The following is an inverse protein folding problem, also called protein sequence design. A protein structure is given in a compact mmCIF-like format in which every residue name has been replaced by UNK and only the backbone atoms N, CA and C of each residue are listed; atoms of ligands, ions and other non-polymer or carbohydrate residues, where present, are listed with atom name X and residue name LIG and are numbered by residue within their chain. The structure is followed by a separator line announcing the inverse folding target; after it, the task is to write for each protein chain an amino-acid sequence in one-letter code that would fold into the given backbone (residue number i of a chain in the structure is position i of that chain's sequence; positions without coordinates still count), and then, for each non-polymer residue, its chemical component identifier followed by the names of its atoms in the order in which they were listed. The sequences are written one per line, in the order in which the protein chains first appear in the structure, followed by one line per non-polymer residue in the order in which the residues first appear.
data_IF_221312798893
#
_entry.id   IF_221312798893
#
_cell.length_a   1.000
_cell.length_b   1.000
_cell.length_c   1.000
_cell.angle_alpha   90.00
_cell.angle_beta   90.00
_cell.angle_gamma   90.00
#
_symmetry.space_group_name_H-M   'P 1'
#
loop_
_entity.id
_entity.type
_entity.pdbx_description
1 polymer ?
#
# COMPACT_ATOMS: atom_id res chain seq x y z
N UNK A 1 -1.69 -20.01 11.62
CA UNK A 1 -1.84 -18.50 11.65
C UNK A 1 -2.27 -17.66 10.63
N UNK A 2 -2.98 -16.78 11.19
CA UNK A 2 -3.68 -15.93 10.20
C UNK A 2 -3.41 -14.63 8.98
N UNK A 3 -3.46 -15.04 7.95
CA UNK A 3 -2.73 -13.47 7.59
C UNK A 3 -4.01 -13.22 6.96
N UNK A 4 -4.28 -11.94 6.68
CA UNK A 4 -5.00 -10.61 6.45
C UNK A 4 -4.56 -9.73 5.62
N UNK A 5 -5.73 -9.36 4.79
CA UNK A 5 -5.10 -7.99 3.43
C UNK A 5 -6.32 -7.36 3.82
N UNK A 6 -6.34 -6.19 4.31
CA UNK A 6 -7.54 -5.08 4.44
C UNK A 6 -7.16 -4.42 3.02
N UNK A 7 -8.49 -3.91 2.66
CA UNK A 7 -8.48 -3.96 0.84
C UNK A 7 -9.75 -2.22 1.12
N UNK A 8 -9.30 -1.30 0.46
CA UNK A 8 -10.32 -0.46 0.73
C UNK A 8 -9.60 1.10 0.31
N UNK A 9 -10.78 2.13 0.00
CA UNK A 9 -10.54 3.46 0.29
C UNK A 9 -9.36 4.21 1.12
N UNK A 10 -8.68 5.14 0.70
CA UNK A 10 -8.01 6.15 2.05
C UNK A 10 -8.79 6.66 3.03
N UNK A 11 -8.67 6.54 4.06
CA UNK A 11 -9.81 6.86 5.25
C UNK A 11 -11.19 6.25 5.78
N UNK A 12 -10.78 4.93 5.07
CA UNK A 12 -11.87 3.82 5.71
C UNK A 12 -11.68 3.50 6.92
N UNK A 13 -11.07 3.54 7.63
CA UNK A 13 -10.66 2.87 8.60
C UNK A 13 -9.80 1.52 8.77
N UNK A 14 -8.66 1.42 7.49
CA UNK A 14 -7.53 0.55 7.42
C UNK A 14 -6.34 0.44 8.51
N UNK A 15 -6.21 1.90 8.67
CA UNK A 15 -5.26 1.97 9.33
C UNK A 15 -6.15 1.62 10.85
N UNK A 16 -7.18 2.42 10.84
CA UNK A 16 -7.01 2.06 12.72
C UNK A 16 -7.61 0.46 12.76
N UNK A 17 -7.70 -0.40 11.91
CA UNK A 17 -8.42 -1.66 12.32
C UNK A 17 -6.56 -2.53 12.19
N UNK A 18 -5.81 -2.29 11.14
CA UNK A 18 -4.67 -2.79 11.12
C UNK A 18 -3.19 -2.45 12.24
N UNK A 19 -4.01 -1.32 13.01
CA UNK A 19 -3.29 -1.01 13.85
C UNK A 19 -3.59 -1.76 15.20
N UNK A 20 -4.94 -1.78 15.43
CA UNK A 20 -5.47 -2.73 16.68
C UNK A 20 -4.86 -3.93 16.05
N UNK A 21 -5.43 -5.03 15.48
CA UNK A 21 -4.70 -5.95 15.11
C UNK A 21 -2.80 -6.35 15.22
N UNK A 22 -2.22 -4.88 14.95
CA UNK A 22 -0.84 -5.51 15.98
C UNK A 22 -0.57 -5.04 17.09
N UNK A 23 -1.40 -4.64 18.00
CA UNK A 23 -1.92 -4.47 19.55
C UNK A 23 -2.39 -5.77 19.58
N UNK A 24 -2.71 -6.90 19.25
CA UNK A 24 -3.14 -8.35 19.52
C UNK A 24 -2.14 -9.14 18.75
N UNK A 25 -1.06 -8.62 19.13
CA UNK A 25 0.36 -9.46 18.09
C UNK A 25 0.16 -9.61 16.74
N UNK A 26 -0.40 -9.22 15.71
CA UNK A 26 0.19 -9.56 14.26
C UNK A 26 0.82 -8.37 14.14
N UNK A 27 1.95 -9.00 13.11
CA UNK A 27 2.74 -8.41 12.13
C UNK A 27 2.17 -7.47 11.40
N UNK A 28 2.25 -6.10 11.61
CA UNK A 28 1.78 -5.28 10.36
C UNK A 28 2.61 -4.84 9.13
N UNK A 29 2.65 -4.67 7.87
CA UNK A 29 3.06 -4.33 6.98
C UNK A 29 1.73 -2.84 6.34
N UNK A 30 2.45 -1.89 6.15
CA UNK A 30 1.74 -0.70 5.96
C UNK A 30 2.13 -0.39 4.59
N UNK A 31 1.67 -0.56 3.36
CA UNK A 31 1.82 0.04 2.24
C UNK A 31 2.41 1.81 1.81
N UNK A 32 1.10 2.02 2.14
CA UNK A 32 1.99 3.20 2.60
C UNK A 32 3.27 4.04 3.05
N UNK A 33 3.37 3.37 4.22
CA UNK A 33 4.45 3.75 4.76
C UNK A 33 5.71 3.48 4.10
N UNK A 34 5.96 2.42 3.38
CA UNK A 34 6.80 2.27 2.54
C UNK A 34 7.18 2.79 1.24
N UNK A 35 6.16 3.46 0.68
CA UNK A 35 5.81 4.30 -0.62
C UNK A 35 6.09 5.49 -0.39
N UNK A 36 5.47 5.54 0.92
CA UNK A 36 6.13 7.20 1.67
C UNK A 36 7.42 7.19 1.72
N UNK A 37 8.35 5.76 2.11
CA UNK A 37 9.97 6.54 2.79
C UNK A 37 10.82 6.61 1.28
N UNK A 38 9.81 5.28 0.19
CA UNK A 38 10.91 5.33 -0.96
C UNK A 38 10.71 6.75 -2.03
N UNK A 39 9.52 7.29 -1.90
CA UNK A 39 9.37 8.36 -2.60
C UNK A 39 9.94 9.82 -1.81
N UNK A 40 10.31 9.78 -0.49
CA UNK A 40 10.75 10.76 0.20
C UNK A 40 11.77 11.50 -0.38
N UNK A 41 12.65 10.46 -0.26
CA UNK A 41 14.27 10.56 -1.14
C UNK A 41 14.00 11.09 -2.19
N UNK A 42 13.00 10.55 -3.48
CA UNK A 42 13.06 10.95 -4.62
C UNK A 42 12.86 12.60 -4.70
N UNK A 43 11.77 13.04 -4.00
CA UNK A 43 11.01 14.39 -3.59
C UNK A 43 11.65 15.24 -3.36
N UNK A 44 12.72 15.00 -2.93
CA UNK A 44 13.59 15.53 -2.05
C UNK A 44 15.15 15.91 -3.22
N UNK A 45 15.42 14.98 -3.88
CA UNK A 45 16.33 14.68 -5.32
C UNK A 45 15.74 15.87 -6.02
N UNK A 46 14.16 16.06 -5.60
CA UNK A 46 13.88 16.47 -7.19
C UNK A 46 13.44 17.99 -7.22
N UNK A 47 13.83 18.14 -5.74
CA UNK A 47 13.58 19.85 -5.44
C UNK A 47 12.29 20.21 -4.25
N UNK A 48 11.62 18.78 -4.27
CA UNK A 48 10.56 19.19 -3.22
C UNK A 48 10.71 19.17 -1.55
N UNK A 49 10.01 19.01 -1.22
CA UNK A 49 9.99 19.35 0.39
C UNK A 49 10.06 17.94 1.06
N UNK A 50 9.57 17.15 0.66
CA UNK A 50 9.34 15.63 0.81
C UNK A 50 7.94 14.92 0.48
N UNK A 51 7.25 14.02 1.22
CA UNK A 51 6.22 13.47 1.04
C UNK A 51 5.22 14.31 1.18
N UNK A 52 5.07 15.36 2.18
CA UNK A 52 3.81 16.58 2.00
C UNK A 52 3.68 17.04 0.62
N UNK A 53 4.75 16.69 -0.42
CA UNK A 53 4.55 17.72 -1.41
C UNK A 53 4.13 16.65 -2.56
N UNK A 54 3.96 15.16 -2.22
CA UNK A 54 3.41 14.49 -3.14
C UNK A 54 2.18 15.22 -3.97
N UNK A 55 1.10 15.58 -3.58
CA UNK A 55 -0.09 16.02 -4.33
C UNK A 55 1.06 16.45 -4.84
N UNK A 56 1.25 17.89 -5.14
CA UNK A 56 1.99 18.66 -5.92
C UNK A 56 3.16 17.96 -6.82
N UNK A 57 3.77 16.83 -6.90
CA UNK A 57 4.69 16.27 -7.39
C UNK A 57 3.94 15.54 -8.43
N UNK A 58 2.45 15.06 -7.76
CA UNK A 58 1.89 13.92 -8.94
C UNK A 58 0.58 14.88 -9.95
N UNK A 59 0.73 16.40 -9.71
CA UNK A 59 -0.24 17.34 -10.14
C UNK A 59 -2.02 16.71 -10.12
N UNK A 60 -2.58 17.68 -10.89
CA UNK A 60 -3.69 17.54 -11.30
C UNK A 60 -3.82 16.85 -12.66
N UNK A 61 -5.04 15.99 -12.82
CA UNK A 61 -5.13 14.82 -14.11
C UNK A 61 -5.08 15.36 -15.73
N UNK A 62 -4.58 16.76 -15.43
CA UNK A 62 -4.66 17.46 -16.94
C UNK A 62 -2.97 18.13 -16.95
N UNK A 63 -2.41 17.97 -15.95
CA UNK A 63 -1.22 18.61 -15.61
C UNK A 63 -0.04 17.87 -16.69
N UNK A 64 1.00 17.89 -17.06
CA UNK A 64 1.83 17.01 -17.93
C UNK A 64 2.54 15.85 -17.48
N UNK A 65 2.74 16.05 -16.22
CA UNK A 65 3.38 15.27 -15.28
C UNK A 65 2.52 14.05 -14.98
N UNK A 66 1.44 14.26 -14.40
CA UNK A 66 0.29 13.23 -13.75
C UNK A 66 0.80 11.55 -14.22
N UNK A 67 0.72 11.70 -15.67
CA UNK A 67 0.23 10.43 -16.19
C UNK A 67 1.83 9.34 -16.03
N UNK A 68 2.96 10.34 -16.23
CA UNK A 68 4.13 9.65 -15.94
C UNK A 68 3.60 9.54 -14.19
N UNK A 69 4.06 10.42 -13.46
CA UNK A 69 3.83 10.52 -12.38
C UNK A 69 3.33 9.49 -11.42
N UNK A 70 2.20 9.38 -11.52
CA UNK A 70 1.16 8.37 -11.52
C UNK A 70 1.46 6.75 -11.53
N UNK A 71 1.79 6.47 -12.88
CA UNK A 71 2.56 5.69 -13.17
C UNK A 71 3.65 4.83 -12.43
N UNK A 72 4.62 5.95 -12.12
CA UNK A 72 5.85 5.59 -11.29
C UNK A 72 5.59 5.63 -9.87
N UNK A 73 4.30 6.43 -9.13
CA UNK A 73 3.80 6.13 -7.91
C UNK A 73 3.01 4.38 -7.89
N UNK A 74 2.22 3.85 -8.57
CA UNK A 74 1.86 2.58 -8.99
C UNK A 74 2.95 1.28 -9.04
N UNK A 75 4.31 1.84 -9.92
CA UNK A 75 5.22 1.04 -9.97
C UNK A 75 5.59 0.66 -8.58
N UNK A 76 6.04 1.94 -7.60
CA UNK A 76 6.77 1.77 -6.56
C UNK A 76 5.44 0.81 -5.37
N UNK A 77 4.14 1.09 -5.71
CA UNK A 77 3.05 0.57 -5.05
C UNK A 77 3.23 -1.10 -5.27
N UNK A 78 3.53 -1.56 -6.65
CA UNK A 78 3.35 -3.17 -6.89
C UNK A 78 5.10 -3.35 -6.49
N UNK A 79 6.08 -2.75 -6.83
CA UNK A 79 7.10 -3.38 -6.32
C UNK A 79 7.24 -3.58 -4.59
N UNK A 80 6.68 -2.60 -3.53
CA UNK A 80 6.22 -2.98 -2.27
C UNK A 80 5.30 -4.25 -2.07
N UNK A 81 4.14 -4.08 -2.87
CA UNK A 81 3.08 -5.34 -2.00
C UNK A 81 3.88 -7.05 -2.73
N UNK A 82 4.46 -6.39 -3.82
CA UNK A 82 5.35 -7.77 -4.09
C UNK A 82 6.42 -8.52 -3.06
N UNK A 83 7.27 -7.46 -2.74
CA UNK A 83 8.04 -6.97 -1.82
C UNK A 83 7.97 -7.95 -0.30
N UNK A 84 6.27 -7.68 -0.26
CA UNK A 84 5.79 -7.80 1.01
C UNK A 84 5.31 -9.11 1.04
N UNK A 85 4.91 -9.90 0.14
CA UNK A 85 4.09 -11.10 -0.10
C UNK A 85 5.37 -12.08 -0.31
N UNK A 86 6.50 -11.64 -0.98
CA UNK A 86 7.76 -12.77 -0.73
C UNK A 86 8.47 -13.05 0.63
N UNK A 87 8.05 -11.90 1.41
CA UNK A 87 8.68 -11.58 2.86
C UNK A 87 7.12 -12.86 3.51
N UNK A 88 6.16 -12.90 3.84
CA UNK A 88 5.37 -13.12 4.35
C UNK A 88 5.43 -14.97 3.69
N UNK A 89 5.71 -14.84 2.82
CA UNK A 89 6.14 -16.47 2.48
C UNK A 89 6.80 -17.45 3.16
N UNK A 90 7.62 -16.42 3.76
CA UNK A 90 8.77 -16.94 4.59
C UNK A 90 8.86 -16.65 5.67
N UNK A 91 7.58 -16.44 6.34
CA UNK A 91 7.05 -16.18 7.51
C UNK A 91 5.82 -17.09 8.05
N UNK A 92 5.66 -18.47 7.93
CA UNK A 92 4.54 -19.21 8.19
C UNK A 92 3.37 -19.00 9.54
N UNK A 93 4.39 -19.01 10.27
CA UNK A 93 3.98 -19.07 11.80
C UNK A 93 3.94 -17.82 12.89
N UNK A 94 3.80 -16.70 11.66
CA UNK A 94 3.24 -15.06 11.81
C UNK A 94 2.06 -14.85 11.58
N UNK A 95 1.03 -14.49 12.65
CA UNK A 95 0.02 -13.41 12.15
C UNK A 95 0.53 -12.47 11.47
N UNK A 96 -0.30 -12.14 10.82
CA UNK A 96 0.44 -10.91 9.78
C UNK A 96 -1.01 -10.06 9.13
N UNK A 97 -1.10 -8.85 8.93
CA UNK A 97 -2.28 -7.52 8.40
C UNK A 97 -1.23 -6.87 7.63
N UNK A 98 -1.33 -6.82 6.33
CA UNK A 98 -1.32 -5.84 4.96
C UNK A 98 -2.67 -5.08 5.23
N UNK A 99 -1.93 -3.76 5.56
CA UNK A 99 -2.39 -2.50 4.98
C UNK A 99 -2.44 -1.95 3.57
N UNK A 100 -3.24 -2.40 2.93
CA UNK A 100 -2.75 -2.06 1.55
C UNK A 100 -2.96 -0.30 1.07
N UNK A 101 -2.98 0.22 0.00
CA UNK A 101 -2.72 1.30 -0.39
C UNK A 101 -4.31 2.03 -1.17
N UNK A 102 -4.91 2.75 -0.83
CA UNK A 102 -6.19 2.90 -1.94
C UNK A 102 -6.21 2.52 -3.17
N UNK A 103 -5.39 2.67 -4.14
CA UNK A 103 -4.99 2.15 -5.21
C UNK A 103 -4.57 0.74 -5.51
N UNK A 104 -4.83 -0.48 -4.52
CA UNK A 104 -4.02 -1.75 -4.88
C UNK A 104 -4.92 -2.73 -5.87
N UNK A 105 -6.18 -1.81 -6.10
CA UNK A 105 -7.45 -2.48 -6.85
C UNK A 105 -6.60 -2.61 -8.88
N UNK A 106 -5.41 -1.36 -8.55
CA UNK A 106 -5.33 -1.43 -10.12
C UNK A 106 -3.83 -1.72 -10.25
N UNK A 107 -3.15 -2.65 -9.36
CA UNK A 107 -1.59 -3.25 -9.30
C UNK A 107 -2.41 -4.55 -10.34
N UNK A 108 -1.37 -4.62 -11.01
CA UNK A 108 -0.93 -6.32 -11.53
C UNK A 108 -2.32 -7.07 -11.39
N UNK A 109 -3.06 -8.05 -11.83
CA UNK A 109 -3.78 -9.13 -12.10
C UNK A 109 -2.99 -10.73 -10.79
N UNK A 110 -1.53 -10.53 -11.86
CA UNK A 110 -0.89 -11.38 -11.12
C UNK A 110 -0.57 -11.40 -9.51
N UNK A 111 -0.23 -9.70 -9.17
CA UNK A 111 0.03 -9.77 -8.06
C UNK A 111 -1.16 -9.83 -6.87
N UNK A 112 -2.77 -9.06 -7.40
CA UNK A 112 -3.82 -9.55 -6.77
C UNK A 112 -4.42 -10.91 -6.08
N UNK A 113 -4.01 -11.74 -7.37
CA UNK A 113 -4.32 -13.19 -7.58
C UNK A 113 -3.39 -14.00 -6.38
N UNK A 114 -1.71 -13.42 -6.66
CA UNK A 114 -0.92 -13.79 -5.06
C UNK A 114 -1.60 -13.48 -3.64
N UNK A 115 -1.90 -12.17 -3.83
CA UNK A 115 -1.91 -11.69 -2.01
C UNK A 115 -3.99 -12.35 -1.74
N UNK A 116 -4.44 -12.60 -2.85
CA UNK A 116 -5.30 -13.69 -2.34
C UNK A 116 -5.23 -14.96 -2.22
N UNK A 117 -4.11 -15.44 -2.21
CA UNK A 117 -3.65 -16.36 -2.38
C UNK A 117 -3.08 -16.95 -1.29
N UNK A 118 -1.89 -15.96 -0.57
CA UNK A 118 -1.44 -16.07 0.58
C UNK A 118 -2.36 -15.36 2.01
N UNK A 119 -3.65 -14.82 1.31
CA UNK A 119 -3.78 -13.69 2.77
C UNK A 119 -5.69 -13.98 2.22
N UNK A 120 -6.51 -14.30 3.59
CA UNK A 120 -7.48 -13.65 3.86
C UNK A 120 -7.84 -12.59 3.34
N UNK A 121 -8.59 -11.75 2.39
CA UNK A 121 -8.88 -10.26 1.75
C UNK A 121 -10.00 -10.40 2.40
N UNK A 122 -10.08 -8.87 3.19
CA UNK A 122 -11.18 -8.09 4.03
C UNK A 122 -11.34 -6.92 3.66
N UNK A 123 -12.53 -6.61 2.83
CA UNK A 123 -12.92 -5.41 1.60
C UNK A 123 -13.60 -4.60 2.41
N UNK A 124 -13.55 -3.26 2.61
CA UNK A 124 -13.36 -2.36 3.13
C UNK A 124 -14.74 -1.62 2.45
N UNK A 125 -15.83 -1.20 2.69
CA UNK A 125 -16.81 -0.62 1.62
C UNK A 125 -17.63 0.81 2.59
N UNK A 126 -17.93 1.90 1.82
CA UNK A 126 -18.17 2.69 2.52
C UNK A 126 -19.72 2.36 2.24
N UNK A 127 -20.53 2.75 3.20
CA UNK A 127 -22.04 3.01 3.32
C UNK A 127 -22.57 3.91 2.52
N UNK A 128 -23.52 4.10 1.88
CA UNK A 128 -23.79 4.58 1.33
C UNK A 128 -25.15 5.32 2.02
#
# INVERSE_FOLDING_TARGET
MMRISLIGMSGIGKSHWSKKLEQEGFTRFCCDDFIENKLEDELKHLGYKGIHEVALWLGQPYDPQYAENSRKYLQYEQEELDNILTLIENMPDKNIVIDTTGSVIYLSPVTLKRLKQLTSVIYFATSE
#
